data_IF_216505342932
#
_entry.id   IF_216505342932
#
_cell.length_a   1.000
_cell.length_b   1.000
_cell.length_c   1.000
_cell.angle_alpha   90.00
_cell.angle_beta   90.00
_cell.angle_gamma   90.00
#
_symmetry.space_group_name_H-M   'P 1'
#
loop_
_entity.id
_entity.type
_entity.pdbx_description
1 polymer ?
#
# COMPACT_ATOMS: atom_id res chain seq x y z
N UNK A 1 38.63 65.67 29.93
CA UNK A 1 39.23 64.46 29.45
C UNK A 1 39.38 64.04 28.42
N UNK A 2 40.40 64.48 27.68
CA UNK A 2 40.59 63.87 26.10
C UNK A 2 40.98 62.54 26.06
N UNK A 3 40.20 61.52 25.43
CA UNK A 3 40.04 59.94 25.28
C UNK A 3 41.09 60.29 24.30
N UNK A 4 42.59 59.81 24.31
CA UNK A 4 43.45 59.85 23.20
C UNK A 4 43.31 58.44 23.40
N UNK A 5 42.88 57.59 21.91
CA UNK A 5 43.84 56.54 21.73
C UNK A 5 45.15 56.09 21.81
N UNK A 6 45.26 55.17 22.67
CA UNK A 6 46.23 54.32 23.06
C UNK A 6 46.75 53.43 21.62
N UNK A 7 47.79 53.95 20.68
CA UNK A 7 48.88 53.06 20.05
C UNK A 7 49.85 53.08 20.97
N UNK A 8 49.45 51.91 20.96
CA UNK A 8 50.55 51.23 22.23
C UNK A 8 51.65 50.73 21.66
N UNK A 9 52.87 51.49 21.38
CA UNK A 9 54.31 50.86 21.10
C UNK A 9 54.44 50.49 22.30
N UNK A 10 54.36 49.22 22.99
CA UNK A 10 54.86 48.35 23.69
C UNK A 10 55.76 47.44 23.16
N UNK A 11 57.06 47.23 23.92
CA UNK A 11 58.01 46.21 22.97
C UNK A 11 56.91 44.79 23.39
N UNK A 12 56.78 43.75 21.83
CA UNK A 12 56.26 42.50 21.96
C UNK A 12 54.36 42.28 21.84
N UNK A 13 54.31 43.62 21.59
CA UNK A 13 52.90 43.92 21.24
C UNK A 13 52.90 45.16 19.65
N UNK A 14 53.39 44.39 18.53
CA UNK A 14 52.90 45.11 17.35
C UNK A 14 51.63 45.00 16.79
N UNK A 15 51.02 46.29 15.97
CA UNK A 15 50.08 46.12 15.14
C UNK A 15 48.74 45.92 16.08
N UNK A 16 48.54 45.88 17.36
CA UNK A 16 47.34 46.52 17.97
C UNK A 16 46.26 47.86 17.67
N UNK A 17 45.30 47.68 17.63
CA UNK A 17 44.17 48.78 17.49
C UNK A 17 43.21 48.79 18.64
N UNK A 18 43.46 49.45 19.62
CA UNK A 18 42.12 49.88 21.05
C UNK A 18 41.72 50.88 21.11
N UNK A 19 40.69 50.85 20.96
CA UNK A 19 39.65 52.06 21.13
C UNK A 19 38.25 51.95 22.25
N UNK A 20 38.28 52.63 23.26
CA UNK A 20 37.37 52.58 24.45
C UNK A 20 37.75 52.58 25.78
N UNK A 21 37.03 52.93 26.46
CA UNK A 21 37.80 53.41 27.89
C UNK A 21 38.36 51.73 28.44
N UNK A 22 39.55 51.46 28.66
CA UNK A 22 40.19 50.40 29.04
C UNK A 22 40.01 49.63 27.97
N UNK A 23 40.04 49.46 26.76
CA UNK A 23 40.27 48.45 25.62
C UNK A 23 41.89 47.85 26.01
N UNK A 24 42.09 46.56 25.99
CA UNK A 24 43.14 45.92 25.51
C UNK A 24 43.82 46.17 26.87
N UNK A 25 43.29 47.00 28.30
CA UNK A 25 44.35 47.25 29.35
C UNK A 25 45.37 46.19 29.80
N UNK A 26 44.75 44.55 29.46
CA UNK A 26 45.03 43.51 30.39
C UNK A 26 46.54 42.90 29.05
N UNK A 27 46.35 43.37 28.33
CA UNK A 27 47.08 42.71 27.23
C UNK A 27 48.54 42.93 27.36
N UNK A 28 49.48 41.96 27.51
CA UNK A 28 50.77 42.27 27.91
C UNK A 28 51.58 41.91 26.72
N UNK A 29 51.20 40.87 26.04
CA UNK A 29 51.46 39.92 25.01
C UNK A 29 50.99 40.08 23.25
N UNK A 30 51.19 39.92 22.52
CA UNK A 30 50.32 39.25 21.27
C UNK A 30 50.02 40.70 20.26
N UNK A 31 49.36 40.52 18.92
CA UNK A 31 49.85 41.24 17.97
C UNK A 31 48.55 41.11 17.08
N UNK A 32 48.62 42.03 16.17
CA UNK A 32 47.60 42.04 15.44
C UNK A 32 45.98 42.16 16.15
N UNK A 33 45.41 42.66 17.00
CA UNK A 33 44.58 42.66 18.21
C UNK A 33 43.36 43.92 17.85
N UNK A 34 42.29 43.95 17.43
CA UNK A 34 41.52 44.73 17.13
C UNK A 34 40.32 44.84 18.40
N UNK A 35 40.86 45.59 19.36
CA UNK A 35 39.10 46.15 20.29
C UNK A 35 38.76 47.38 20.76
N UNK A 36 37.06 47.35 20.23
CA UNK A 36 36.40 48.26 20.52
C UNK A 36 35.77 48.03 21.09
N UNK A 37 35.78 49.27 22.20
CA UNK A 37 34.29 49.01 23.11
C UNK A 37 35.07 49.38 24.33
N UNK A 38 34.37 49.66 25.49
CA UNK A 38 34.62 49.91 27.20
C UNK A 38 34.74 48.41 27.42
N UNK A 39 36.24 48.53 28.08
CA UNK A 39 36.55 46.92 28.65
C UNK A 39 37.03 45.77 27.44
N UNK A 40 37.02 46.21 26.21
CA UNK A 40 37.00 45.45 25.42
C UNK A 40 38.59 44.72 25.17
N UNK A 41 38.51 43.26 24.96
CA UNK A 41 39.68 42.46 25.36
C UNK A 41 40.18 42.58 26.89
N UNK A 42 39.69 43.17 27.78
CA UNK A 42 40.38 44.05 28.90
C UNK A 42 39.58 42.47 30.08
N UNK A 43 40.03 41.08 29.87
CA UNK A 43 40.47 40.40 30.88
C UNK A 43 41.92 39.94 31.42
N UNK A 44 41.69 38.69 32.34
CA UNK A 44 43.27 38.35 32.88
C UNK A 44 43.41 37.60 31.64
N UNK A 45 44.89 37.32 31.35
CA UNK A 45 45.37 36.56 30.37
C UNK A 45 45.17 36.78 29.01
N UNK A 46 44.25 38.11 28.36
CA UNK A 46 43.79 37.99 27.08
C UNK A 46 45.36 38.82 26.25
N UNK A 47 46.11 37.61 26.05
CA UNK A 47 47.28 38.14 25.49
C UNK A 47 47.59 37.31 24.43
N UNK A 48 46.49 36.55 23.72
CA UNK A 48 46.82 35.83 22.76
C UNK A 48 46.89 36.83 21.41
N UNK A 49 47.34 36.46 19.97
CA UNK A 49 47.24 37.23 18.60
C UNK A 49 45.94 36.91 17.57
N UNK A 50 45.92 37.98 16.98
CA UNK A 50 45.24 38.04 15.87
C UNK A 50 43.61 38.04 16.14
N UNK A 51 43.07 38.32 17.41
CA UNK A 51 41.90 38.66 17.93
C UNK A 51 41.11 40.01 17.87
N UNK A 52 39.82 39.56 17.53
CA UNK A 52 39.05 40.82 17.32
C UNK A 52 38.08 40.80 17.98
N UNK A 53 37.82 42.28 19.28
CA UNK A 53 36.78 42.14 20.29
C UNK A 53 36.09 43.69 19.47
N UNK A 54 34.36 43.45 19.49
CA UNK A 54 34.03 44.69 19.55
C UNK A 54 32.97 44.66 19.96
N UNK A 55 32.36 45.81 21.07
CA UNK A 55 31.33 45.21 21.81
C UNK A 55 32.01 45.92 23.09
N UNK A 56 31.15 46.52 24.29
CA UNK A 56 31.08 46.48 25.78
C UNK A 56 31.15 45.59 26.09
N UNK A 57 32.56 45.38 26.75
CA UNK A 57 32.98 43.49 27.78
C UNK A 57 32.90 43.06 26.82
N UNK A 58 33.30 42.95 25.33
CA UNK A 58 33.30 41.30 24.35
C UNK A 58 34.69 41.36 24.92
N UNK A 59 34.91 39.63 24.44
CA UNK A 59 36.57 38.91 24.37
C UNK A 59 36.98 39.54 25.91
N UNK A 60 36.46 39.63 27.25
CA UNK A 60 36.92 39.92 28.08
C UNK A 60 37.79 38.05 28.56
N UNK A 61 36.96 37.42 28.47
CA UNK A 61 37.27 36.09 28.80
C UNK A 61 38.22 35.39 27.70
N UNK A 62 38.90 35.95 26.95
CA UNK A 62 39.41 35.22 25.73
C UNK A 62 41.06 35.23 26.37
N UNK A 63 41.50 34.60 27.89
CA UNK A 63 42.27 34.44 28.06
C UNK A 63 42.81 33.52 27.59
N UNK A 64 44.25 33.85 27.01
CA UNK A 64 45.63 32.91 26.47
C UNK A 64 44.50 32.74 24.89
N UNK A 65 43.80 33.05 24.47
CA UNK A 65 43.09 32.92 23.10
C UNK A 65 43.61 33.38 21.68
N UNK A 66 43.88 32.82 20.94
CA UNK A 66 43.59 33.29 19.31
C UNK A 66 43.49 33.25 18.09
N UNK A 67 43.54 34.24 17.27
CA UNK A 67 42.48 34.01 16.36
C UNK A 67 41.05 34.04 16.35
N UNK A 68 40.40 34.37 17.27
CA UNK A 68 39.10 34.65 17.44
C UNK A 68 38.66 36.09 17.47
N UNK A 69 36.71 36.43 17.18
CA UNK A 69 36.04 37.06 16.64
C UNK A 69 35.27 37.29 17.57
N UNK A 70 34.86 38.07 18.57
CA UNK A 70 33.61 38.77 19.60
C UNK A 70 33.12 40.11 19.24
N UNK A 71 31.68 39.61 18.47
CA UNK A 71 31.15 41.30 18.03
C UNK A 71 29.95 41.32 18.69
N UNK A 72 29.80 42.39 19.71
CA UNK A 72 28.47 42.49 20.53
C UNK A 72 28.69 42.75 21.86
N UNK A 73 27.51 43.73 22.46
CA UNK A 73 27.37 43.12 23.88
C UNK A 73 28.12 42.36 24.67
N UNK A 74 28.76 42.25 25.58
CA UNK A 74 29.24 41.04 26.10
C UNK A 74 29.51 39.57 24.99
N UNK A 75 29.64 40.06 23.67
CA UNK A 75 30.09 38.98 22.86
C UNK A 75 31.34 37.90 23.51
N UNK A 76 31.90 36.73 24.15
CA UNK A 76 32.73 36.52 24.48
C UNK A 76 33.29 34.90 24.78
N UNK A 77 34.53 34.50 25.17
CA UNK A 77 34.83 33.29 25.23
C UNK A 77 34.61 32.90 26.81
N UNK A 78 34.51 31.16 26.66
CA UNK A 78 34.05 30.35 27.78
C UNK A 78 34.77 30.12 28.89
N UNK A 79 36.54 29.54 27.98
CA UNK A 79 37.26 28.70 28.21
C UNK A 79 39.14 29.67 27.62
N UNK A 80 40.05 29.11 28.70
CA UNK A 80 41.54 29.74 28.43
C UNK A 80 41.95 29.13 26.88
N UNK A 81 42.67 29.28 26.14
CA UNK A 81 43.56 28.97 25.04
C UNK A 81 42.49 28.70 23.81
N UNK A 82 41.31 28.87 23.57
CA UNK A 82 40.12 28.88 22.62
C UNK A 82 40.82 29.32 21.61
N UNK A 83 40.98 29.21 20.50
CA UNK A 83 41.39 29.04 18.89
C UNK A 83 40.48 29.17 17.71
N UNK A 84 40.51 29.84 16.97
CA UNK A 84 39.42 29.97 15.23
C UNK A 84 38.08 29.86 15.83
N UNK A 85 37.50 30.81 16.87
CA UNK A 85 36.17 30.82 17.60
C UNK A 85 35.55 32.07 17.17
N UNK A 86 34.13 31.52 17.18
CA UNK A 86 33.94 33.14 17.08
C UNK A 86 32.23 33.33 17.58
N UNK A 87 32.18 34.39 18.27
CA UNK A 87 30.88 34.70 19.17
C UNK A 87 30.11 36.18 17.93
N UNK A 88 28.99 36.50 18.00
CA UNK A 88 28.66 37.50 17.52
C UNK A 88 26.93 37.48 17.91
N UNK A 89 26.81 38.67 18.23
CA UNK A 89 25.62 38.77 19.29
C UNK A 89 25.88 39.03 20.47
N UNK A 90 24.38 39.99 21.37
CA UNK A 90 24.57 40.21 22.58
C UNK A 90 24.77 38.94 23.45
N UNK A 91 25.45 38.95 24.39
CA UNK A 91 25.62 37.82 25.04
C UNK A 91 26.14 36.65 24.52
N UNK A 92 26.50 36.33 23.25
CA UNK A 92 26.77 35.26 22.17
C UNK A 92 28.17 35.25 22.93
N UNK A 93 28.36 33.50 23.36
CA UNK A 93 29.18 32.56 24.42
C UNK A 93 29.81 31.70 23.80
N UNK A 94 31.08 31.92 22.92
CA UNK A 94 31.98 30.67 22.56
C UNK A 94 32.86 30.01 23.39
N UNK A 95 32.51 28.68 23.89
CA UNK A 95 33.34 27.57 24.41
C UNK A 95 34.26 26.50 24.26
N UNK A 96 34.44 26.71 22.28
CA UNK A 96 35.11 25.80 21.76
C UNK A 96 35.91 26.13 20.88
N UNK A 97 36.96 25.83 20.16
CA UNK A 97 38.35 26.17 19.20
C UNK A 97 37.55 25.80 17.94
N UNK A 98 37.54 26.34 16.76
CA UNK A 98 36.96 25.99 15.76
C UNK A 98 35.47 25.73 15.71
N UNK A 99 34.78 26.97 16.14
CA UNK A 99 33.91 26.73 16.87
C UNK A 99 32.62 28.48 16.74
N UNK A 100 31.56 28.73 16.01
CA UNK A 100 31.16 29.96 16.18
C UNK A 100 29.69 29.75 16.41
N UNK A 101 29.75 30.54 17.13
CA UNK A 101 28.13 30.83 17.92
C UNK A 101 27.55 32.49 17.33
N UNK A 102 26.59 31.70 17.13
CA UNK A 102 25.35 32.95 16.65
C UNK A 102 24.43 33.73 17.30
N UNK A 103 24.63 34.49 18.10
CA UNK A 103 23.45 34.98 19.09
C UNK A 103 23.51 34.12 20.34
N UNK A 104 22.54 34.52 21.25
CA UNK A 104 22.85 33.75 22.68
C UNK A 104 21.57 33.03 22.57
N UNK A 105 21.00 32.04 23.99
CA UNK A 105 20.07 30.98 23.57
C UNK A 105 18.57 31.60 23.58
N UNK A 106 18.51 32.84 23.01
CA UNK A 106 17.53 33.56 22.88
C UNK A 106 17.32 33.60 21.58
N UNK A 107 18.10 34.13 20.48
CA UNK A 107 18.23 34.53 19.43
C UNK A 107 17.45 33.86 19.00
N UNK A 108 17.11 34.38 17.13
CA UNK A 108 16.68 33.85 15.87
C UNK A 108 17.62 34.48 14.75
N UNK A 109 17.96 33.38 14.46
CA UNK A 109 19.19 33.82 12.77
C UNK A 109 17.84 33.78 11.78
N UNK A 110 17.71 34.96 10.98
CA UNK A 110 17.17 34.79 9.49
C UNK A 110 17.96 35.34 8.56
N UNK A 111 17.66 34.33 7.53
CA UNK A 111 18.80 34.34 6.20
C UNK A 111 17.88 34.87 4.92
N UNK A 112 17.45 36.04 4.89
CA UNK A 112 16.67 36.52 3.81
C UNK A 112 15.34 37.21 4.46
N UNK A 113 15.26 36.40 5.83
CA UNK A 113 14.07 36.98 6.62
C UNK A 113 14.33 37.85 7.57
N UNK A 114 13.50 38.84 7.90
CA UNK A 114 13.88 40.13 8.90
C UNK A 114 12.90 40.13 9.90
N UNK A 115 12.25 39.02 10.30
CA UNK A 115 11.45 38.42 11.51
C UNK A 115 11.78 36.84 11.64
N UNK A 116 12.79 36.35 11.80
CA UNK A 116 12.90 35.26 11.76
C UNK A 116 11.63 34.37 12.94
N UNK A 117 10.90 33.43 12.70
CA UNK A 117 9.76 32.67 13.39
C UNK A 117 10.38 31.41 14.38
N UNK A 118 11.52 30.86 13.62
CA UNK A 118 12.65 29.87 14.56
C UNK A 118 13.68 30.25 14.57
N UNK A 119 14.57 29.21 15.31
CA UNK A 119 15.96 29.34 15.70
C UNK A 119 17.08 29.60 14.72
N UNK A 120 16.71 29.13 13.31
CA UNK A 120 17.28 29.53 11.89
C UNK A 120 15.83 29.30 11.26
N UNK A 121 15.75 30.85 10.70
CA UNK A 121 14.91 30.88 9.08
C UNK A 121 15.68 30.92 8.04
N UNK A 122 15.26 30.53 7.49
CA UNK A 122 15.63 30.53 5.86
C UNK A 122 14.24 30.95 4.77
N UNK A 123 14.42 31.98 4.13
CA UNK A 123 13.46 32.46 3.35
C UNK A 123 14.14 31.89 2.03
N UNK A 124 13.38 30.46 1.29
CA UNK A 124 14.28 30.89 -0.06
C UNK A 124 13.77 31.11 -0.75
N UNK A 125 14.70 31.25 -1.81
CA UNK A 125 14.67 32.25 -3.27
C UNK A 125 13.95 31.66 -4.39
N UNK A 126 13.60 30.87 -4.36
CA UNK A 126 12.66 30.01 -5.24
C UNK A 126 11.56 29.20 -4.68
N UNK A 127 10.08 28.77 -4.94
CA UNK A 127 9.22 27.99 -4.44
C UNK A 127 9.95 26.74 -4.69
N UNK A 128 9.35 26.14 -3.47
CA UNK A 128 9.54 24.36 -3.09
C UNK A 128 11.39 24.17 -2.82
N UNK A 129 11.52 25.24 -2.65
CA UNK A 129 13.13 24.71 -1.77
C UNK A 129 13.70 25.48 -0.53
N UNK A 130 14.27 24.89 0.33
CA UNK A 130 14.90 25.24 1.46
C UNK A 130 16.06 26.22 1.59
N UNK A 131 16.38 26.24 0.34
CA UNK A 131 17.89 27.19 0.84
C UNK A 131 19.16 26.33 1.23
N UNK A 132 18.98 25.56 1.40
CA UNK A 132 19.94 24.92 2.05
C UNK A 132 20.91 23.83 1.30
N UNK A 133 22.06 23.68 0.81
CA UNK A 133 22.92 22.96 -0.10
C UNK A 133 23.67 22.42 0.78
N UNK A 134 23.81 20.78 0.56
CA UNK A 134 24.50 19.66 1.33
C UNK A 134 25.56 18.87 -0.31
N UNK A 135 26.41 19.79 -0.88
CA UNK A 135 27.37 19.02 -2.04
C UNK A 135 27.38 17.89 -2.10
N UNK A 136 28.13 17.04 -1.10
CA UNK A 136 28.87 16.31 -1.07
C UNK A 136 27.67 14.98 -0.46
N UNK A 137 26.36 15.46 -0.08
CA UNK A 137 25.13 14.74 0.04
C UNK A 137 24.27 14.41 -1.15
N UNK A 138 24.26 13.72 -2.35
CA UNK A 138 23.68 13.81 -3.48
C UNK A 138 22.69 12.64 -3.55
N UNK A 139 21.94 12.23 -4.55
CA UNK A 139 21.27 11.29 -4.68
C UNK A 139 21.83 9.82 -4.93
N UNK A 140 22.84 9.81 -5.16
CA UNK A 140 24.42 8.88 -5.64
C UNK A 140 24.63 8.46 -4.74
N UNK A 141 24.75 9.23 -3.81
CA UNK A 141 25.36 8.46 -1.98
C UNK A 141 24.29 7.72 -1.11
N UNK A 142 25.15 6.62 -1.45
CA UNK A 142 24.82 5.34 -0.08
C UNK A 142 24.82 5.38 0.88
N UNK A 143 23.49 5.41 1.76
CA UNK A 143 23.05 5.18 2.99
C UNK A 143 23.76 4.58 3.95
N UNK A 144 24.97 5.22 4.81
CA UNK A 144 25.35 4.79 6.13
C UNK A 144 24.79 3.34 6.80
N UNK A 145 23.65 4.39 6.97
CA UNK A 145 22.68 3.93 8.51
C UNK A 145 21.11 4.07 7.98
N UNK A 146 20.63 3.15 8.00
CA UNK A 146 19.05 2.52 7.87
C UNK A 146 18.35 3.02 8.95
N UNK A 147 17.35 4.50 9.17
CA UNK A 147 16.48 4.78 9.71
C UNK A 147 15.23 4.98 9.70
N UNK A 148 14.36 4.53 9.96
CA UNK A 148 12.60 4.60 9.91
C UNK A 148 12.53 6.36 10.14
N UNK A 149 13.46 7.03 10.55
CA UNK A 149 12.89 8.23 11.56
C UNK A 149 13.99 9.60 10.29
N UNK A 150 13.20 10.71 9.54
CA UNK A 150 13.74 11.62 8.34
C UNK A 150 13.39 12.82 9.29
N UNK A 151 14.26 13.71 8.45
CA UNK A 151 13.71 15.39 8.57
C UNK A 151 12.71 15.26 7.34
N UNK A 152 11.43 16.30 7.70
CA UNK A 152 10.79 16.33 6.40
C UNK A 152 10.24 17.62 6.62
N UNK A 153 8.71 18.83 7.06
CA UNK A 153 8.90 19.91 6.70
C UNK A 153 6.84 19.88 7.30
N UNK A 154 6.25 20.50 8.07
CA UNK A 154 5.16 20.54 8.13
C UNK A 154 4.50 22.02 7.04
N UNK A 155 3.16 22.37 7.35
CA UNK A 155 2.58 23.68 6.52
C UNK A 155 2.85 24.78 6.39
N UNK A 156 3.90 25.32 7.72
CA UNK A 156 4.28 26.39 8.14
C UNK A 156 6.11 26.61 7.08
N UNK A 157 6.37 25.07 6.94
CA UNK A 157 7.84 24.79 6.70
C UNK A 157 8.61 24.66 7.52
N UNK A 158 8.47 24.64 8.72
CA UNK A 158 9.42 24.15 9.73
C UNK A 158 9.97 22.73 9.61
N UNK A 159 11.24 22.27 9.96
CA UNK A 159 11.31 21.67 9.50
C UNK A 159 11.13 20.52 10.86
N UNK A 160 10.71 19.18 11.21
CA UNK A 160 9.86 18.47 12.14
C UNK A 160 10.76 16.66 11.70
N UNK A 161 10.31 15.92 12.70
CA UNK A 161 10.65 14.65 12.58
C UNK A 161 9.68 13.90 12.28
N UNK A 162 10.07 13.49 10.44
CA UNK A 162 9.42 12.32 10.27
C UNK A 162 9.46 10.75 10.32
N UNK A 163 8.03 10.49 10.16
CA UNK A 163 8.49 8.30 10.58
C UNK A 163 7.96 7.87 9.68
N UNK A 164 9.08 6.37 8.74
CA UNK A 164 7.92 5.85 8.18
C UNK A 164 7.06 5.14 8.96
N UNK A 165 7.13 4.72 9.89
CA UNK A 165 6.59 3.68 10.92
C UNK A 165 5.40 5.23 11.95
N UNK A 166 3.85 4.55 11.17
CA UNK A 166 2.96 5.55 11.53
C UNK A 166 2.72 4.79 12.49
N UNK A 167 3.42 5.27 14.10
CA UNK A 167 2.53 4.97 15.41
C UNK A 167 1.71 5.67 15.93
N UNK A 168 0.23 5.86 15.42
CA UNK A 168 -0.72 5.90 16.17
C UNK A 168 -1.81 6.27 15.66
N UNK A 169 -2.86 4.34 15.11
CA UNK A 169 -4.03 4.58 14.69
C UNK A 169 -3.98 2.71 14.11
N UNK A 170 -4.04 2.06 15.01
CA UNK A 170 -4.53 0.60 14.12
C UNK A 170 -4.85 0.60 12.77
N UNK A 171 -5.37 1.05 11.82
CA UNK A 171 -5.66 0.85 10.31
C UNK A 171 -4.55 1.38 9.26
N UNK A 172 -3.30 0.61 9.54
CA UNK A 172 -2.38 1.05 8.10
C UNK A 172 -2.55 -0.18 7.36
N UNK A 173 -3.09 -0.24 6.31
CA UNK A 173 -3.43 -0.88 5.32
C UNK A 173 -2.21 -1.73 4.76
N UNK A 174 -1.60 -1.07 4.77
CA UNK A 174 -0.01 -1.79 4.33
C UNK A 174 0.94 -2.75 4.94
N UNK A 175 0.58 -3.46 6.06
CA UNK A 175 0.76 -4.11 6.56
C UNK A 175 0.25 -5.58 6.00
N UNK A 176 -1.00 -5.70 5.52
CA UNK A 176 -1.64 -6.88 5.18
C UNK A 176 -0.74 -7.36 3.92
N UNK A 177 -0.57 -6.43 2.92
CA UNK A 177 -0.07 -6.48 1.26
C UNK A 177 1.21 -6.36 1.16
N UNK A 178 1.57 -7.29 0.54
CA UNK A 178 2.93 -7.43 -0.37
C UNK A 178 3.12 -7.75 -1.42
N UNK A 179 4.15 -6.87 -2.27
CA UNK A 179 3.86 -7.33 -3.23
C UNK A 179 5.00 -8.10 -3.72
N UNK A 180 5.13 -9.57 -4.50
CA UNK A 180 6.15 -10.47 -4.52
C UNK A 180 5.80 -10.94 -6.20
N UNK A 181 6.97 -10.95 -7.04
CA UNK A 181 6.88 -11.11 -8.68
C UNK A 181 5.26 -10.42 -9.13
N UNK A 182 5.56 -8.96 -8.84
CA UNK A 182 4.66 -8.29 -9.56
C UNK A 182 3.45 -8.73 -8.72
N UNK A 183 3.01 -9.98 -8.32
CA UNK A 183 1.71 -9.77 -7.75
C UNK A 183 1.10 -9.37 -5.86
N UNK A 184 0.24 -8.47 -6.05
CA UNK A 184 -0.03 -8.62 -4.57
C UNK A 184 -1.28 -9.46 -3.95
N UNK A 185 -0.17 -9.73 -2.70
CA UNK A 185 -0.62 -11.18 -1.93
C UNK A 185 -0.92 -10.76 -0.49
N UNK A 186 -2.18 -10.41 -0.53
CA UNK A 186 -2.11 -10.77 1.34
C UNK A 186 -1.73 -11.76 2.45
N UNK A 187 -0.55 -11.17 3.03
CA UNK A 187 0.10 -12.31 3.67
C UNK A 187 -0.31 -12.27 5.32
N UNK A 188 -1.52 -12.04 5.84
CA UNK A 188 -1.98 -12.70 7.37
C UNK A 188 -2.82 -13.83 7.12
N UNK A 189 -3.03 -13.87 6.13
CA UNK A 189 -4.13 -15.41 6.42
C UNK A 189 -5.64 -14.59 6.22
N UNK A 190 -5.76 -12.95 5.76
CA UNK A 190 -7.13 -12.48 6.48
C UNK A 190 -7.79 -12.17 4.52
N UNK A 191 -9.22 -12.49 4.43
CA UNK A 191 -9.87 -12.37 3.48
C UNK A 191 -9.71 -11.02 2.50
N UNK A 192 -10.46 -10.81 1.25
CA UNK A 192 -10.40 -9.38 1.05
C UNK A 192 -12.23 -9.62 0.55
N UNK A 193 -12.33 -8.20 1.23
CA UNK A 193 -13.78 -8.08 0.65
C UNK A 193 -14.05 -6.45 -0.10
N UNK A 194 -14.86 -6.34 -0.83
CA UNK A 194 -15.16 -5.30 -1.49
C UNK A 194 -16.72 -5.47 -1.67
N UNK A 195 -16.93 -4.29 -0.38
CA UNK A 195 -18.36 -3.73 -0.47
C UNK A 195 -18.34 -2.72 1.28
N UNK A 196 -19.41 -2.35 1.56
CA UNK A 196 -20.13 -1.72 2.57
C UNK A 196 -20.44 -2.49 3.81
N UNK A 197 -20.08 -2.02 4.92
CA UNK A 197 -20.53 -2.80 6.30
C UNK A 197 -20.18 -4.32 6.10
N UNK A 198 -19.57 -4.63 5.80
CA UNK A 198 -19.10 -5.97 5.96
C UNK A 198 -17.34 -5.96 6.60
N UNK A 199 -17.57 -6.77 8.02
CA UNK A 199 -16.26 -6.62 8.58
C UNK A 199 -15.23 -7.80 8.61
N UNK A 200 -16.14 -9.15 7.76
CA UNK A 200 -15.37 -10.14 7.38
C UNK A 200 -15.59 -10.73 6.79
N UNK A 201 -14.77 -12.00 6.07
CA UNK A 201 -15.32 -12.84 4.58
C UNK A 201 -16.63 -14.21 5.68
N UNK A 202 -17.08 -14.45 4.97
CA UNK A 202 -18.36 -15.63 5.74
C UNK A 202 -16.66 -16.85 5.92
N UNK A 203 -17.29 -17.72 7.05
CA UNK A 203 -15.90 -18.90 6.89
C UNK A 203 -15.86 -19.70 6.09
N UNK A 204 -14.50 -19.91 5.52
CA UNK A 204 -14.22 -20.43 4.11
C UNK A 204 -13.93 -19.73 3.02
N UNK A 205 -14.36 -18.64 3.55
CA UNK A 205 -14.10 -17.88 1.78
C UNK A 205 -13.19 -16.83 2.48
N UNK A 206 -11.86 -16.47 1.28
CA UNK A 206 -10.73 -15.55 1.08
C UNK A 206 -11.41 -14.11 0.27
N UNK A 207 -12.69 -14.06 -0.52
CA UNK A 207 -12.36 -13.15 -0.90
C UNK A 207 -14.61 -13.20 -0.94
N UNK A 208 -14.71 -11.87 -0.68
CA UNK A 208 -16.15 -11.52 -0.64
C UNK A 208 -16.54 -10.50 -1.58
N UNK A 209 -17.58 -10.05 -2.74
CA UNK A 209 -17.89 -8.76 -3.79
C UNK A 209 -19.91 -8.64 -3.22
N UNK A 210 -19.91 -7.97 -2.91
CA UNK A 210 -21.23 -7.31 -2.68
C UNK A 210 -21.23 -7.01 -3.66
N UNK A 211 -22.63 -6.73 -4.35
CA UNK A 211 -23.37 -6.77 -5.74
C UNK A 211 -22.63 -7.00 -6.68
N UNK A 212 -21.85 -7.63 -6.33
CA UNK A 212 -21.89 -9.36 -7.70
C UNK A 212 -20.12 -8.63 -8.86
N UNK A 213 -19.63 -9.48 -9.27
CA UNK A 213 -18.89 -9.65 -10.39
C UNK A 213 -19.06 -9.41 -11.78
N UNK A 214 -18.45 -8.60 -12.70
CA UNK A 214 -18.55 -8.35 -13.91
C UNK A 214 -17.25 -9.13 -14.79
N UNK A 215 -17.29 -9.52 -15.54
CA UNK A 215 -15.81 -10.39 -16.03
C UNK A 215 -16.40 -10.76 -17.31
N UNK A 216 -15.29 -11.02 -17.87
CA UNK A 216 -15.52 -11.58 -19.43
C UNK A 216 -14.77 -13.07 -19.47
N UNK A 217 -14.64 -13.69 -18.43
CA UNK A 217 -14.33 -14.96 -18.60
C UNK A 217 -14.26 -15.86 -17.25
N UNK A 218 -14.50 -16.26 -16.48
CA UNK A 218 -14.69 -17.01 -15.37
C UNK A 218 -14.38 -18.92 -15.72
N UNK A 219 -12.81 -19.06 -15.28
CA UNK A 219 -12.45 -20.24 -15.07
C UNK A 219 -12.94 -20.86 -13.50
N UNK A 220 -13.96 -22.05 -13.28
CA UNK A 220 -13.66 -22.60 -11.87
C UNK A 220 -13.25 -24.12 -11.84
N UNK A 221 -12.28 -24.02 -11.02
CA UNK A 221 -11.36 -25.72 -10.99
C UNK A 221 -12.17 -26.19 -9.76
N UNK A 222 -12.49 -27.51 -10.11
CA UNK A 222 -12.69 -28.40 -8.81
C UNK A 222 -11.78 -28.83 -8.49
N UNK A 223 -11.24 -29.77 -7.23
CA UNK A 223 -10.17 -30.26 -6.31
C UNK A 223 -9.80 -31.21 -7.20
N UNK A 224 -11.08 -32.44 -7.13
CA UNK A 224 -10.83 -33.74 -7.63
C UNK A 224 -12.12 -34.18 -8.64
N UNK A 225 -11.22 -34.93 -9.49
CA UNK A 225 -12.47 -35.86 -10.56
C UNK A 225 -13.57 -36.16 -10.31
N UNK A 226 -13.31 -36.55 -8.42
CA UNK A 226 -14.62 -36.90 -8.31
C UNK A 226 -15.93 -36.40 -8.01
N UNK A 227 -15.50 -35.02 -7.92
CA UNK A 227 -16.51 -33.89 -7.46
C UNK A 227 -17.34 -33.78 -9.04
N UNK A 228 -16.65 -34.52 -10.17
CA UNK A 228 -16.81 -34.37 -11.81
C UNK A 228 -17.99 -35.73 -11.93
N UNK A 229 -19.20 -35.11 -12.52
CA UNK A 229 -20.13 -35.89 -12.81
C UNK A 229 -20.29 -36.88 -14.26
N UNK A 230 -19.04 -37.81 -14.76
CA UNK A 230 -18.79 -38.58 -16.05
C UNK A 230 -19.49 -40.26 -15.32
N UNK A 231 -19.83 -40.70 -14.21
CA UNK A 231 -20.29 -41.69 -14.00
C UNK A 231 -21.92 -42.12 -14.05
N UNK A 232 -22.57 -41.25 -14.58
CA UNK A 232 -24.14 -41.82 -15.11
C UNK A 232 -24.12 -42.62 -16.32
N UNK A 233 -23.20 -43.23 -17.45
CA UNK A 233 -22.81 -43.89 -18.07
C UNK A 233 -22.35 -45.09 -17.69
N UNK A 234 -21.81 -45.53 -16.91
CA UNK A 234 -20.83 -46.63 -16.28
C UNK A 234 -22.08 -47.77 -16.46
N UNK A 235 -21.55 -49.40 -16.42
CA UNK A 235 -22.44 -50.03 -16.47
C UNK A 235 -23.14 -50.54 -15.26
N UNK A 236 -23.12 -49.77 -14.30
CA UNK A 236 -23.69 -50.00 -12.63
C UNK A 236 -24.65 -49.07 -12.49
N UNK A 237 -24.87 -47.91 -12.98
CA UNK A 237 -25.93 -46.85 -13.03
C UNK A 237 -26.65 -47.37 -12.95
N UNK A 238 -28.21 -47.09 -11.81
CA UNK A 238 -29.03 -46.93 -11.49
C UNK A 238 -30.25 -46.14 -11.95
N UNK A 239 -30.56 -46.14 -13.11
CA UNK A 239 -31.51 -44.83 -14.06
C UNK A 239 -32.91 -45.50 -13.16
N UNK A 240 -33.33 -44.07 -12.29
CA UNK A 240 -34.71 -44.10 -11.92
C UNK A 240 -35.74 -43.96 -13.09
N UNK A 241 -36.75 -45.12 -12.71
CA UNK A 241 -37.88 -44.60 -13.55
C UNK A 241 -38.58 -43.53 -14.04
N UNK A 242 -39.37 -42.63 -14.47
CA UNK A 242 -39.82 -41.86 -14.64
C UNK A 242 -41.07 -41.58 -13.93
N UNK A 243 -41.89 -43.09 -13.69
CA UNK A 243 -42.95 -42.95 -12.53
C UNK A 243 -42.61 -42.49 -11.09
N UNK A 244 -41.08 -43.01 -11.05
CA UNK A 244 -40.40 -42.24 -9.58
C UNK A 244 -40.20 -40.97 -9.88
N UNK A 245 -39.51 -40.57 -10.09
CA UNK A 245 -39.19 -38.81 -10.47
C UNK A 245 -40.76 -38.47 -10.88
N UNK A 246 -41.53 -38.81 -11.56
CA UNK A 246 -42.81 -37.74 -11.64
C UNK A 246 -43.10 -37.76 -10.19
N UNK A 247 -43.62 -38.83 -9.27
CA UNK A 247 -43.47 -38.98 -7.88
C UNK A 247 -43.25 -38.06 -6.85
N UNK A 248 -42.07 -37.82 -7.22
CA UNK A 248 -41.08 -37.56 -6.20
C UNK A 248 -40.92 -35.42 -6.89
N UNK A 249 -41.02 -35.52 -7.44
CA UNK A 249 -41.73 -33.67 -8.54
C UNK A 249 -42.80 -33.23 -8.17
N UNK A 250 -43.92 -34.10 -7.83
CA UNK A 250 -45.31 -33.91 -7.37
C UNK A 250 -45.25 -33.69 -5.73
N UNK A 251 -44.51 -34.06 -5.08
CA UNK A 251 -44.36 -33.84 -3.73
C UNK A 251 -42.93 -32.77 -3.51
N UNK A 252 -42.53 -32.84 -4.23
CA UNK A 252 -40.91 -31.83 -3.34
C UNK A 252 -41.19 -30.56 -4.52
N UNK A 253 -41.88 -30.53 -5.40
CA UNK A 253 -41.49 -29.17 -6.47
C UNK A 253 -40.29 -28.95 -7.26
N UNK A 254 -39.26 -29.60 -7.14
CA UNK A 254 -37.83 -29.88 -7.24
C UNK A 254 -37.19 -30.94 -8.15
N UNK A 255 -36.48 -31.31 -8.58
CA UNK A 255 -35.97 -32.35 -9.41
C UNK A 255 -35.30 -33.18 -8.37
N UNK A 256 -34.81 -34.48 -8.27
CA UNK A 256 -34.22 -35.03 -7.47
C UNK A 256 -32.65 -34.64 -7.47
N UNK A 257 -32.06 -34.11 -6.16
CA UNK A 257 -30.47 -33.96 -5.92
C UNK A 257 -30.18 -32.41 -6.13
N UNK A 258 -31.62 -31.73 -6.77
CA UNK A 258 -31.18 -29.85 -7.07
C UNK A 258 -31.66 -29.57 -6.21
N UNK A 259 -30.90 -28.72 -5.29
CA UNK A 259 -31.38 -27.47 -4.24
C UNK A 259 -32.42 -26.99 -4.22
N UNK A 260 -32.99 -26.70 -3.68
CA UNK A 260 -34.48 -25.68 -2.96
C UNK A 260 -33.92 -24.44 -3.48
N UNK A 261 -35.00 -23.73 -3.57
CA UNK A 261 -34.75 -22.13 -3.89
C UNK A 261 -34.49 -21.93 -2.50
N UNK A 262 -34.99 -21.95 -1.42
CA UNK A 262 -34.95 -21.59 0.03
C UNK A 262 -33.95 -22.02 0.18
N UNK A 263 -32.60 -22.74 0.24
CA UNK A 263 -31.53 -23.56 0.03
C UNK A 263 -30.61 -22.55 -0.68
N UNK A 264 -30.76 -22.30 -1.57
CA UNK A 264 -30.33 -21.70 -2.49
C UNK A 264 -29.76 -20.05 -1.84
N UNK A 265 -30.53 -19.42 -1.68
CA UNK A 265 -30.50 -17.66 -0.81
C UNK A 265 -29.88 -18.16 0.39
N UNK A 266 -30.42 -18.82 1.02
CA UNK A 266 -29.45 -19.20 2.61
C UNK A 266 -27.74 -19.70 2.16
N UNK A 267 -27.13 -20.38 1.54
CA UNK A 267 -25.96 -21.27 1.58
C UNK A 267 -25.13 -20.23 0.21
N UNK A 268 -26.14 -20.28 -0.70
CA UNK A 268 -25.41 -19.84 -2.15
C UNK A 268 -25.42 -21.15 -2.96
N UNK A 269 -24.81 -21.51 -4.18
CA UNK A 269 -24.48 -22.02 -4.93
C UNK A 269 -22.86 -22.37 -5.36
N UNK A 270 -22.32 -23.89 -5.19
CA UNK A 270 -21.28 -23.53 -6.07
C UNK A 270 -21.35 -23.58 -7.63
N UNK A 271 -21.10 -22.98 -8.14
CA UNK A 271 -21.25 -22.83 -9.74
C UNK A 271 -21.06 -24.15 -10.00
N UNK A 272 -19.58 -24.86 -10.02
CA UNK A 272 -18.84 -25.85 -10.29
C UNK A 272 -19.73 -27.16 -9.99
N UNK A 273 -19.92 -27.84 -8.98
CA UNK A 273 -21.36 -28.47 -8.43
C UNK A 273 -22.45 -28.44 -9.01
N UNK A 274 -22.83 -27.34 -9.18
CA UNK A 274 -24.23 -27.08 -10.30
C UNK A 274 -24.25 -27.32 -11.71
N UNK A 275 -23.16 -27.33 -12.29
CA UNK A 275 -22.76 -28.09 -13.57
C UNK A 275 -22.53 -29.26 -13.56
N UNK A 276 -21.96 -29.59 -12.92
CA UNK A 276 -21.77 -31.29 -12.71
C UNK A 276 -22.57 -31.93 -12.56
N UNK A 277 -23.84 -30.96 -11.53
CA UNK A 277 -24.93 -31.78 -11.52
C UNK A 277 -26.12 -31.58 -12.67
N UNK A 278 -26.01 -30.27 -13.34
CA UNK A 278 -26.79 -30.18 -14.57
C UNK A 278 -26.41 -31.42 -15.74
N UNK A 279 -25.27 -31.86 -15.38
CA UNK A 279 -24.11 -32.56 -16.69
C UNK A 279 -25.19 -33.85 -16.41
N UNK A 280 -24.96 -34.11 -15.05
CA UNK A 280 -25.43 -35.43 -14.81
C UNK A 280 -27.02 -35.93 -15.33
N UNK A 281 -27.79 -34.46 -14.92
CA UNK A 281 -29.34 -34.55 -15.50
C UNK A 281 -29.88 -34.45 -17.06
N UNK A 282 -28.76 -33.82 -17.81
CA UNK A 282 -28.34 -34.14 -19.22
C UNK A 282 -27.75 -35.53 -19.33
N UNK A 283 -27.41 -36.15 -18.90
CA UNK A 283 -27.06 -37.25 -19.22
C UNK A 283 -27.95 -38.01 -18.78
N UNK A 284 -28.81 -38.08 -17.85
CA UNK A 284 -29.98 -38.81 -17.27
C UNK A 284 -31.00 -39.15 -18.33
N UNK A 285 -31.49 -37.77 -18.60
CA UNK A 285 -32.20 -37.30 -19.87
C UNK A 285 -32.19 -38.16 -20.83
N UNK A 286 -30.88 -38.27 -21.47
CA UNK A 286 -30.18 -38.82 -22.70
C UNK A 286 -30.40 -40.40 -22.71
N UNK A 287 -29.94 -40.98 -21.31
CA UNK A 287 -30.62 -42.53 -21.17
C UNK A 287 -32.15 -42.74 -21.66
N UNK A 288 -33.05 -41.51 -21.05
CA UNK A 288 -34.59 -41.78 -20.99
C UNK A 288 -35.13 -41.85 -22.62
N UNK A 289 -33.82 -40.39 -23.42
CA UNK A 289 -34.56 -40.75 -24.93
C UNK A 289 -33.70 -41.41 -25.78
N UNK A 290 -32.94 -42.13 -25.47
CA UNK A 290 -32.30 -43.64 -25.97
C UNK A 290 -33.11 -45.26 -25.99
N UNK A 291 -33.99 -44.77 -24.31
CA UNK A 291 -35.07 -45.84 -24.12
C UNK A 291 -36.15 -45.94 -25.10
N UNK A 292 -36.77 -44.43 -25.14
CA UNK A 292 -37.88 -43.98 -25.41
C UNK A 292 -37.34 -44.69 -27.35
N UNK A 293 -36.33 -44.41 -27.82
CA UNK A 293 -36.44 -44.24 -29.38
C UNK A 293 -36.09 -45.91 -29.68
N UNK A 294 -35.45 -46.51 -28.68
CA UNK A 294 -35.55 -47.91 -28.86
C UNK A 294 -37.24 -48.56 -28.72
N UNK A 295 -37.92 -47.76 -27.76
CA UNK A 295 -39.41 -48.16 -27.84
C UNK A 295 -40.02 -47.88 -29.08
N UNK A 296 -39.78 -46.87 -29.27
CA UNK A 296 -40.64 -46.40 -30.78
C UNK A 296 -40.43 -47.13 -31.85
N UNK A 297 -38.84 -47.17 -32.21
CA UNK A 297 -38.13 -48.62 -32.90
C UNK A 297 -39.14 -49.78 -32.91
N UNK A 298 -38.94 -50.48 -31.68
CA UNK A 298 -39.79 -51.77 -31.78
C UNK A 298 -41.55 -51.48 -31.82
N UNK A 299 -42.08 -50.11 -31.65
CA UNK A 299 -43.35 -49.79 -31.86
C UNK A 299 -43.69 -49.81 -33.36
N UNK A 300 -42.77 -49.15 -34.21
CA UNK A 300 -42.83 -48.79 -35.26
C UNK A 300 -42.68 -50.44 -35.79
N UNK A 301 -41.77 -51.39 -35.53
CA UNK A 301 -41.30 -52.64 -36.18
C UNK A 301 -42.73 -53.40 -35.94
N UNK A 302 -43.76 -53.45 -34.66
CA UNK A 302 -44.76 -54.41 -34.67
C UNK A 302 -46.26 -53.73 -35.59
N UNK A 303 -46.24 -52.38 -35.65
CA UNK A 303 -46.75 -51.58 -36.38
C UNK A 303 -46.90 -52.33 -37.83
N UNK A 304 -45.62 -52.05 -38.22
CA UNK A 304 -44.94 -52.70 -39.66
C UNK A 304 -45.91 -54.55 -39.94
N UNK A 305 -45.17 -55.36 -38.97
CA UNK A 305 -45.56 -56.73 -39.06
C UNK A 305 -47.64 -56.15 -38.86
N UNK A 306 -48.21 -55.63 -38.27
CA UNK A 306 -49.25 -55.72 -37.98
C UNK A 306 -50.02 -55.11 -39.21
N UNK A 307 -49.86 -54.08 -40.09
CA UNK A 307 -50.27 -53.73 -41.16
C UNK A 307 -49.72 -55.16 -42.24
N UNK A 308 -48.71 -56.07 -42.24
CA UNK A 308 -48.93 -56.86 -42.81
C UNK A 308 -49.49 -57.89 -43.15
N UNK A 309 -49.91 -58.26 -41.98
CA UNK A 309 -51.05 -59.10 -40.87
C UNK A 309 -52.35 -58.87 -41.72
N UNK A 310 -52.72 -57.44 -41.36
CA UNK A 310 -54.09 -57.28 -41.78
C UNK A 310 -54.10 -57.35 -43.30
N UNK A 311 -53.22 -56.64 -44.28
CA UNK A 311 -53.00 -57.04 -45.60
C UNK A 311 -53.57 -58.18 -46.14
N UNK A 312 -52.85 -59.66 -45.36
CA UNK A 312 -52.83 -60.45 -45.68
C UNK A 312 -54.36 -61.10 -45.24
N UNK A 313 -54.50 -60.72 -43.95
CA UNK A 313 -56.13 -60.88 -43.75
C UNK A 313 -57.53 -60.14 -44.39
N UNK A 314 -57.08 -59.28 -45.24
CA UNK A 314 -57.92 -59.00 -46.23
C UNK A 314 -57.84 -59.79 -47.81
N UNK A 315 -56.91 -59.81 -47.57
CA UNK A 315 -56.52 -60.70 -49.05
C UNK A 315 -57.54 -62.08 -48.64
N UNK A 316 -57.42 -62.89 -48.04
CA UNK A 316 -57.61 -64.19 -47.79
C UNK A 316 -59.33 -63.79 -47.44
N UNK A 317 -59.41 -62.64 -46.94
CA UNK A 317 -60.80 -62.77 -46.99
C UNK A 317 -61.71 -62.58 -48.37
N UNK A 318 -60.74 -61.39 -49.31
CA UNK A 318 -61.24 -61.80 -50.74
C UNK A 318 -61.91 -62.11 -51.33
N UNK A 319 -60.80 -63.35 -51.22
CA UNK A 319 -60.54 -64.85 -51.84
C UNK A 319 -61.99 -65.56 -51.34
N UNK A 320 -61.82 -65.80 -49.83
CA UNK A 320 -62.91 -66.36 -49.50
C UNK A 320 -64.70 -65.85 -50.10
N UNK A 321 -64.63 -64.75 -50.05
CA UNK A 321 -65.80 -63.85 -50.15
C UNK A 321 -66.01 -64.62 -51.87
N UNK A 322 -64.92 -64.42 -53.12
CA UNK A 322 -65.13 -65.23 -54.52
C UNK A 322 -65.05 -66.46 -54.27
N UNK A 323 -64.73 -67.63 -53.17
CA UNK A 323 -64.91 -68.91 -53.27
C UNK A 323 -66.02 -68.93 -53.07
N UNK A 324 -66.28 -68.02 -52.27
CA UNK A 324 -68.19 -68.48 -51.99
C UNK A 324 -69.22 -67.73 -52.58
N UNK A 325 -68.83 -66.87 -53.63
CA UNK A 325 -69.86 -66.20 -54.80
C UNK A 325 -69.44 -67.18 -55.66
N UNK A 326 -68.60 -67.96 -55.96
CA UNK A 326 -68.39 -69.03 -56.49
C UNK A 326 -69.29 -69.98 -56.70
N UNK A 327 -68.99 -70.83 -55.45
CA UNK A 327 -69.88 -72.01 -55.02
C UNK A 327 -71.18 -71.45 -55.22
N UNK A 328 -72.00 -70.35 -54.07
CA UNK A 328 -72.92 -70.22 -54.74
C UNK A 328 -73.57 -69.87 -56.07
N UNK A 329 -72.74 -69.32 -56.77
CA UNK A 329 -73.19 -69.67 -58.49
C UNK A 329 -73.72 -70.87 -59.23
N UNK A 330 -72.86 -71.74 -57.97
CA UNK A 330 -72.75 -73.09 -59.00
C UNK A 330 -73.72 -74.06 -58.17
N UNK A 331 -74.45 -73.48 -56.98
CA UNK A 331 -76.05 -73.86 -56.41
C UNK A 331 -76.86 -73.66 -57.41
N UNK A 332 -76.79 -72.07 -57.93
CA UNK A 332 -77.77 -71.50 -58.28
C UNK A 332 -78.32 -72.01 -59.89
N UNK A 333 -77.04 -72.99 -60.85
CA UNK A 333 -76.76 -73.60 -61.85
C UNK A 333 -77.22 -74.75 -61.56
N UNK A 334 -76.90 -75.62 -60.31
CA UNK A 334 -77.43 -76.97 -60.63
C UNK A 334 -78.80 -77.23 -59.49
N UNK A 335 -79.99 -76.13 -59.95
CA UNK A 335 -81.16 -75.97 -59.54
C UNK A 335 -82.15 -76.02 -61.89
#
# INVERSE_FOLDING_TARGET
MTDHPRESSQSGTSSNFFRGRNAGNQTRTGENNVYIGNNAGNGVSVNGSNNTAIGFESGRGNAAGSTNTFLGYHADANFVGIENATAIGAHAVVSASNAMVLGNGSVNVGIGSSNPQNRLHILGGLPNTAGIRVSNLTAASSPVVVTDRFLTVNASGDIVLGSLEKTKQPDSVSQYWMLSNNYLRNIRSQGLILGNNITRTPPGYRLFVQDGIMTEKLKVAIKSTADWSDYVFEEGFRLKTLGEVERYVKTHKHLPDVPTAGKVVQDGIDIAQMNALLLKKIEEITLYLIQLEKANKLLNQRNKQLSAITSQQQRDLKQLKQRQAALENRLLQAK
#
